data_IF_043089588809
#
_entry.id   IF_043089588809
#
_cell.length_a   1.000
_cell.length_b   1.000
_cell.length_c   1.000
_cell.angle_alpha   90.00
_cell.angle_beta   90.00
_cell.angle_gamma   90.00
#
_symmetry.space_group_name_H-M   'P 1'
#
loop_
_entity.id
_entity.type
_entity.pdbx_description
1 polymer ?
#
# COMPACT_ATOMS: atom_id res chain seq x y z
N UNK A 1 27.88 -1.34 0.10
CA UNK A 1 26.83 -2.04 0.52
C UNK A 1 26.19 -2.80 -0.46
N UNK A 2 25.78 -4.43 0.05
CA UNK A 2 24.77 -4.73 -1.36
C UNK A 2 23.65 -4.09 -1.11
N UNK A 3 22.80 -4.29 -2.29
CA UNK A 3 21.63 -3.95 -2.78
C UNK A 3 20.52 -4.91 -1.76
N UNK A 4 19.35 -4.28 -2.03
CA UNK A 4 18.26 -5.50 -1.15
C UNK A 4 18.13 -6.19 -2.33
N UNK A 5 17.52 -7.50 -1.97
CA UNK A 5 16.55 -8.53 -2.64
C UNK A 5 15.08 -8.09 -3.30
N UNK A 6 14.75 -7.54 -2.50
CA UNK A 6 13.13 -6.74 -2.67
C UNK A 6 12.73 -5.91 -1.73
N UNK A 7 11.56 -5.61 -3.08
CA UNK A 7 11.29 -4.67 -1.18
C UNK A 7 9.43 -5.27 -0.85
N UNK A 8 8.67 -5.14 -0.37
CA UNK A 8 7.46 -4.88 0.31
C UNK A 8 7.16 -3.82 0.74
N UNK A 9 6.03 -2.96 -0.71
CA UNK A 9 5.24 -2.24 -1.02
C UNK A 9 3.82 -2.49 -0.52
N UNK A 10 3.94 -1.56 0.41
CA UNK A 10 1.60 -1.56 1.15
C UNK A 10 1.47 0.33 0.90
N UNK A 11 0.63 0.03 -0.10
CA UNK A 11 -0.49 1.43 -0.20
C UNK A 11 -1.69 1.19 0.20
N UNK A 12 -2.36 2.21 0.61
CA UNK A 12 -3.92 2.24 0.93
C UNK A 12 -4.77 2.99 0.23
N UNK A 13 -6.07 2.92 0.10
CA UNK A 13 -7.30 3.43 -0.70
C UNK A 13 -7.73 4.79 0.11
N UNK A 14 -8.08 6.02 -0.69
CA UNK A 14 -8.65 7.09 0.19
C UNK A 14 -9.40 7.16 1.00
N UNK A 15 -9.01 7.40 2.41
CA UNK A 15 -10.60 7.72 3.37
C UNK A 15 -10.25 6.51 4.52
N UNK A 16 -9.28 5.79 4.44
CA UNK A 16 -8.87 4.91 4.95
C UNK A 16 -7.95 4.60 6.39
N UNK A 17 -7.34 6.04 6.35
CA UNK A 17 -6.45 6.47 7.45
C UNK A 17 -6.34 7.51 7.59
N UNK A 18 -7.20 7.59 9.07
CA UNK A 18 -7.87 8.82 10.14
C UNK A 18 -6.64 8.54 11.43
N UNK A 19 -5.17 9.43 11.52
CA UNK A 19 -4.53 9.89 12.35
C UNK A 19 -5.49 9.24 13.74
N UNK A 20 -4.17 8.19 14.80
CA UNK A 20 -4.70 7.77 15.68
C UNK A 20 -5.28 6.19 15.31
N UNK A 21 -4.53 6.09 14.25
CA UNK A 21 -4.49 3.74 14.44
C UNK A 21 -3.45 3.86 14.67
N UNK A 22 -3.51 2.68 15.69
CA UNK A 22 -2.14 2.34 16.64
C UNK A 22 -0.87 1.59 16.04
N UNK A 23 -1.43 0.91 14.18
CA UNK A 23 -0.56 0.52 13.44
C UNK A 23 0.74 1.46 13.01
N UNK A 24 1.30 2.19 13.71
CA UNK A 24 2.55 2.90 14.15
C UNK A 24 3.34 3.45 12.93
N UNK A 25 3.19 4.40 12.26
CA UNK A 25 4.06 5.26 11.40
C UNK A 25 5.49 5.04 11.88
N UNK A 26 5.77 4.14 11.45
CA UNK A 26 7.26 3.25 11.35
C UNK A 26 8.87 3.82 10.43
N UNK A 27 8.77 5.34 11.15
CA UNK A 27 9.42 5.76 11.30
C UNK A 27 10.62 5.24 11.15
N UNK A 28 11.92 5.02 10.17
CA UNK A 28 13.11 4.28 10.10
C UNK A 28 14.12 4.89 10.53
N UNK A 29 14.06 5.71 11.87
CA UNK A 29 15.10 6.62 12.38
C UNK A 29 15.45 6.96 13.82
N UNK A 30 14.20 6.01 14.79
CA UNK A 30 14.33 6.46 16.19
C UNK A 30 13.43 5.05 17.10
N UNK A 31 14.31 4.14 17.33
CA UNK A 31 14.29 3.60 18.24
C UNK A 31 14.40 4.22 19.77
N UNK A 32 13.52 4.83 20.55
CA UNK A 32 14.06 5.14 21.60
C UNK A 32 12.36 4.29 22.49
N UNK A 33 13.06 3.63 23.34
CA UNK A 33 12.16 3.00 24.74
C UNK A 33 11.08 3.80 25.23
N UNK A 34 9.68 4.15 25.42
CA UNK A 34 8.81 5.20 26.18
C UNK A 34 8.42 5.61 25.34
N UNK A 35 7.11 5.53 25.05
CA UNK A 35 6.15 6.45 24.57
C UNK A 35 4.59 5.49 24.85
N UNK A 36 4.03 6.24 25.96
CA UNK A 36 2.88 5.72 26.33
C UNK A 36 1.74 5.57 25.42
N UNK A 37 1.08 3.81 25.35
CA UNK A 37 0.54 3.91 24.69
C UNK A 37 -1.31 4.70 24.24
N UNK A 38 -0.74 6.25 23.58
CA UNK A 38 -1.39 7.43 23.07
C UNK A 38 -3.52 6.71 22.83
N UNK A 39 -4.18 6.71 24.01
CA UNK A 39 -5.16 6.48 24.08
C UNK A 39 -6.23 6.95 22.90
N UNK A 40 -6.94 5.78 21.94
CA UNK A 40 -7.71 5.84 21.09
C UNK A 40 -8.79 7.10 20.97
N UNK A 41 -8.30 8.08 20.74
CA UNK A 41 -9.33 9.84 20.50
C UNK A 41 -9.85 9.51 19.22
N UNK A 42 -11.00 9.17 19.41
CA UNK A 42 -12.26 8.88 18.68
C UNK A 42 -12.70 10.40 18.08
N UNK A 43 -12.82 11.34 18.83
CA UNK A 43 -12.34 12.92 18.14
C UNK A 43 -11.77 13.47 16.87
N UNK A 44 -10.65 12.80 16.93
CA UNK A 44 -9.93 12.84 15.46
C UNK A 44 -9.83 12.58 14.61
N UNK A 45 -10.51 11.28 14.63
CA UNK A 45 -11.35 10.34 13.92
C UNK A 45 -12.32 10.94 13.14
N UNK A 46 -13.43 11.39 14.07
CA UNK A 46 -14.59 12.18 13.74
C UNK A 46 -14.20 13.21 13.27
N UNK A 47 -13.08 13.91 13.68
CA UNK A 47 -12.37 15.44 12.87
C UNK A 47 -12.24 15.10 11.33
N UNK A 48 -11.36 14.07 11.44
CA UNK A 48 -10.54 13.84 9.98
C UNK A 48 -11.68 13.24 9.04
N UNK A 49 -12.35 12.35 9.22
CA UNK A 49 -14.18 11.94 8.57
C UNK A 49 -15.09 13.52 8.34
N UNK A 50 -14.83 14.60 8.97
CA UNK A 50 -15.45 15.42 8.77
C UNK A 50 -14.75 16.43 7.60
N UNK A 51 -13.40 15.72 7.33
CA UNK A 51 -12.96 17.01 6.22
C UNK A 51 -12.82 16.26 4.55
N UNK A 52 -13.13 14.65 4.98
CA UNK A 52 -13.02 13.64 3.84
C UNK A 52 -13.78 14.77 2.75
N UNK A 53 -13.64 14.56 1.45
CA UNK A 53 -14.36 15.49 0.47
C UNK A 53 -14.89 14.40 -0.24
N UNK A 54 -15.02 13.63 -0.30
CA UNK A 54 -16.01 11.96 -0.51
C UNK A 54 -15.58 10.88 0.69
N UNK A 55 -16.85 9.99 0.53
CA UNK A 55 -17.00 8.53 1.23
C UNK A 55 -15.39 7.74 1.30
N UNK A 56 -15.11 6.88 2.06
CA UNK A 56 -14.05 6.22 1.91
C UNK A 56 -14.11 5.54 0.60
N UNK A 57 -12.55 4.89 -0.25
CA UNK A 57 -12.61 4.38 -0.86
C UNK A 57 -12.68 2.54 -0.36
N UNK A 58 -13.78 1.63 -0.96
CA UNK A 58 -13.40 0.35 -1.06
C UNK A 58 -13.29 -0.03 -2.37
N UNK A 59 -13.05 -1.22 -2.25
CA UNK A 59 -12.39 -1.68 -3.76
C UNK A 59 -13.21 -3.07 -3.83
N UNK A 60 -14.58 -3.18 -4.62
CA UNK A 60 -15.02 -4.41 -4.65
C UNK A 60 -14.14 -5.43 -5.71
N UNK A 61 -14.74 -6.70 -6.13
CA UNK A 61 -14.58 -7.44 -6.91
C UNK A 61 -13.95 -6.88 -8.44
N UNK A 62 -14.58 -6.37 -9.12
CA UNK A 62 -14.29 -5.68 -10.52
C UNK A 62 -13.08 -5.06 -10.36
N UNK A 63 -13.20 -4.33 -9.13
CA UNK A 63 -11.95 -3.09 -9.19
C UNK A 63 -10.81 -3.90 -8.89
N UNK A 64 -10.60 -4.74 -8.14
CA UNK A 64 -9.59 -5.06 -7.54
C UNK A 64 -8.97 -6.16 -8.89
N UNK A 65 -9.86 -6.67 -10.09
CA UNK A 65 -9.53 -7.39 -11.17
C UNK A 65 -8.83 -6.66 -11.69
N UNK A 66 -9.49 -5.47 -11.79
CA UNK A 66 -8.77 -4.20 -12.81
C UNK A 66 -7.07 -3.47 -12.43
N UNK A 67 -7.28 -3.64 -10.87
CA UNK A 67 -5.77 -3.34 -10.42
C UNK A 67 -4.99 -4.38 -10.58
N UNK A 68 -5.30 -5.41 -10.29
CA UNK A 68 -4.51 -6.84 -10.24
C UNK A 68 -3.34 -6.50 -11.89
N UNK A 69 -4.27 -6.80 -12.98
CA UNK A 69 -4.22 -6.82 -13.97
C UNK A 69 -3.19 -5.83 -14.68
N UNK A 70 -3.69 -4.55 -13.92
CA UNK A 70 -2.93 -3.37 -13.82
C UNK A 70 -1.77 -3.43 -13.58
N UNK A 71 -1.26 -4.28 -12.18
CA UNK A 71 0.13 -3.78 -11.55
C UNK A 71 0.71 -5.23 -12.62
N UNK A 72 0.00 -6.08 -12.75
CA UNK A 72 1.09 -7.07 -13.53
C UNK A 72 1.41 -6.41 -14.72
N UNK A 73 0.52 -5.90 -15.78
CA UNK A 73 1.05 -5.23 -17.06
C UNK A 73 2.15 -4.02 -16.66
N UNK A 74 2.14 -2.91 -15.44
CA UNK A 74 3.15 -2.44 -15.54
C UNK A 74 4.54 -2.65 -15.05
N UNK A 75 4.43 -3.86 -13.82
CA UNK A 75 5.76 -4.64 -13.96
C UNK A 75 6.30 -5.02 -14.92
N UNK A 76 5.53 -5.84 -15.98
CA UNK A 76 5.86 -6.62 -16.70
C UNK A 76 6.50 -5.46 -18.02
N UNK A 77 5.74 -4.47 -18.16
CA UNK A 77 6.03 -3.00 -19.07
C UNK A 77 7.58 -2.75 -18.28
N UNK A 78 8.05 -2.73 -17.16
CA UNK A 78 8.77 -1.72 -17.00
C UNK A 78 9.95 -3.13 -16.63
N UNK A 79 10.10 -4.25 -16.62
CA UNK A 79 10.83 -5.47 -16.39
C UNK A 79 11.19 -5.53 -14.65
N UNK A 80 10.11 -5.25 -13.92
CA UNK A 80 9.89 -5.24 -12.45
C UNK A 80 9.69 -6.60 -12.12
N UNK A 81 10.28 -7.42 -11.51
CA UNK A 81 9.98 -8.60 -10.68
C UNK A 81 8.83 -8.58 -9.78
N UNK A 82 7.77 -8.62 -10.49
CA UNK A 82 6.50 -9.21 -9.44
C UNK A 82 6.44 -10.60 -8.94
N UNK A 83 6.79 -10.56 -7.44
CA UNK A 83 7.07 -11.64 -6.94
C UNK A 83 5.81 -12.26 -6.41
N UNK A 84 4.64 -11.42 -5.66
CA UNK A 84 3.40 -11.44 -4.52
C UNK A 84 2.78 -10.40 -4.96
N UNK A 85 1.62 -10.68 -5.27
CA UNK A 85 0.65 -9.19 -5.04
C UNK A 85 -0.68 -9.73 -4.29
N UNK A 86 -1.01 -8.68 -3.75
CA UNK A 86 -2.44 -8.86 -2.98
C UNK A 86 -3.07 -7.73 -3.16
N UNK A 87 -4.15 -7.10 -3.82
CA UNK A 87 -5.47 -6.71 -4.03
C UNK A 87 -6.21 -6.04 -2.70
N UNK A 88 -6.48 -6.20 -1.51
CA UNK A 88 -7.21 -6.08 -0.73
C UNK A 88 -8.50 -5.04 -0.72
N UNK A 89 -9.47 -5.39 -0.03
CA UNK A 89 -10.70 -4.07 -0.25
C UNK A 89 -10.09 -2.73 0.19
N UNK A 90 -9.23 -2.67 1.05
CA UNK A 90 -9.00 -0.87 1.43
C UNK A 90 -7.47 -0.82 1.19
N UNK A 91 -6.73 -1.91 0.53
CA UNK A 91 -5.14 -1.58 0.18
C UNK A 91 -4.24 -2.34 -0.64
N UNK A 92 -3.11 -2.36 -0.85
CA UNK A 92 -2.53 -2.71 -1.63
C UNK A 92 -1.22 -3.65 -1.38
N UNK A 93 -0.75 -4.93 -1.31
CA UNK A 93 0.46 -5.11 -1.24
C UNK A 93 0.91 -5.88 -2.16
N UNK A 94 2.78 -5.41 -2.54
CA UNK A 94 3.45 -5.82 -4.03
C UNK A 94 4.89 -5.85 -3.14
N UNK A 95 5.33 -7.54 -3.83
CA UNK A 95 6.57 -7.99 -3.44
C UNK A 95 6.92 -8.04 -4.78
N UNK A 96 8.02 -7.14 -5.01
CA UNK A 96 9.48 -6.45 -5.98
C UNK A 96 10.37 -6.65 -5.71
N UNK A 97 10.91 -7.58 -6.76
CA UNK A 97 12.26 -7.89 -6.82
C UNK A 97 12.79 -6.40 -7.24
N UNK A 98 14.33 -6.38 -6.37
CA UNK A 98 15.17 -4.96 -6.58
C UNK A 98 15.05 -4.41 -7.72
N UNK A 99 15.10 -3.24 -7.86
CA UNK A 99 15.20 -2.29 -9.19
C UNK A 99 15.76 -0.85 -8.58
N UNK A 100 16.48 -0.49 -9.56
CA UNK A 100 17.63 0.59 -9.77
C UNK A 100 17.05 1.82 -9.53
N UNK A 101 15.33 1.74 -9.67
CA UNK A 101 14.16 2.92 -9.21
C UNK A 101 13.92 2.53 -7.74
N UNK A 102 13.97 3.91 -7.22
CA UNK A 102 13.57 3.71 -5.59
C UNK A 102 12.46 3.50 -5.61
N UNK A 103 11.68 2.47 -4.08
CA UNK A 103 10.34 1.98 -3.63
C UNK A 103 9.61 3.05 -3.90
N UNK A 104 10.04 4.00 -3.54
CA UNK A 104 8.97 5.19 -3.46
C UNK A 104 8.07 5.36 -4.79
N UNK A 105 8.98 5.77 -5.83
CA UNK A 105 9.00 5.85 -7.19
C UNK A 105 8.27 4.86 -7.92
N UNK A 106 8.61 3.52 -7.68
CA UNK A 106 8.02 2.45 -8.14
C UNK A 106 6.52 2.31 -7.59
N UNK A 107 6.12 2.30 -6.39
CA UNK A 107 4.60 2.58 -5.61
C UNK A 107 4.14 3.64 -6.38
N UNK A 108 4.91 4.93 -6.56
CA UNK A 108 3.76 5.71 -7.65
C UNK A 108 3.95 5.42 -9.06
N UNK A 109 4.47 4.70 -9.29
CA UNK A 109 3.96 4.45 -11.16
C UNK A 109 2.87 3.03 -10.70
N UNK A 110 2.94 2.66 -10.13
CA UNK A 110 1.86 1.59 -9.87
C UNK A 110 0.66 2.21 -9.40
N UNK A 111 0.55 2.87 -8.60
CA UNK A 111 -0.72 3.72 -7.94
C UNK A 111 -1.52 4.74 -9.08
N UNK A 112 -0.34 5.26 -10.14
CA UNK A 112 -0.47 6.11 -11.31
C UNK A 112 -1.02 5.24 -12.75
N UNK A 113 -0.89 3.81 -12.57
CA UNK A 113 -0.61 2.87 -13.52
C UNK A 113 -2.35 2.19 -12.94
N UNK A 114 -2.43 2.48 -12.57
CA UNK A 114 -3.59 1.39 -11.46
C UNK A 114 -4.90 2.17 -11.25
N UNK A 115 -4.80 3.83 -11.15
CA UNK A 115 -5.57 4.88 -11.38
C UNK A 115 -5.83 5.29 -12.34
N UNK A 116 -5.19 4.72 -13.48
CA UNK A 116 -5.44 5.16 -15.22
C UNK A 116 -6.57 3.88 -15.53
N UNK A 117 -6.35 2.63 -15.13
CA UNK A 117 -6.79 1.44 -15.66
C UNK A 117 -8.28 1.82 -14.72
N UNK A 118 -8.45 1.96 -13.43
CA UNK A 118 -9.77 2.15 -12.78
C UNK A 118 -10.52 2.95 -13.50
N UNK A 119 -9.87 4.59 -13.85
CA UNK A 119 -10.75 4.87 -14.84
C UNK A 119 -11.39 4.90 -15.82
N UNK A 120 -10.64 3.90 -17.24
CA UNK A 120 -10.69 3.41 -17.88
C UNK A 120 -11.82 2.37 -18.09
N UNK A 121 -11.91 2.05 -17.06
CA UNK A 121 -13.08 1.03 -16.52
C UNK A 121 -14.63 1.44 -15.85
N UNK A 122 -14.22 2.86 -15.95
CA UNK A 122 -15.63 3.94 -15.24
C UNK A 122 -15.49 3.99 -13.85
N UNK A 123 -14.52 3.52 -12.75
CA UNK A 123 -14.86 3.72 -11.51
C UNK A 123 -13.70 4.96 -11.34
N UNK A 124 -14.18 5.71 -10.21
CA UNK A 124 -13.03 7.04 -9.72
C UNK A 124 -13.13 7.74 -10.26
N UNK A 125 -13.61 8.59 -11.74
CA UNK A 125 -13.58 8.98 -12.90
C UNK A 125 -12.75 10.53 -12.02
N UNK A 126 -13.71 11.15 -10.94
CA UNK A 126 -13.49 12.64 -10.70
C UNK A 126 -12.88 12.79 -8.83
N UNK A 127 -12.55 11.74 -8.57
CA UNK A 127 -12.14 11.41 -7.15
C UNK A 127 -10.89 10.38 -6.82
N UNK A 128 -9.98 10.89 -5.91
CA UNK A 128 -8.93 10.43 -5.47
C UNK A 128 -9.00 8.67 -5.12
N UNK A 129 -8.18 7.75 -5.47
CA UNK A 129 -8.95 6.11 -4.94
C UNK A 129 -7.32 5.87 -4.56
N UNK A 130 -6.41 6.33 -3.91
CA UNK A 130 -5.33 6.32 -2.95
C UNK A 130 -5.14 7.13 -2.24
N UNK A 131 -4.79 6.95 -0.68
CA UNK A 131 -4.30 8.02 0.39
C UNK A 131 -3.02 8.47 -0.15
N UNK A 132 -2.74 9.87 0.77
CA UNK A 132 -1.60 10.73 0.26
C UNK A 132 -0.74 9.91 0.68
N UNK A 133 0.61 10.29 -0.14
CA UNK A 133 1.60 9.64 0.30
C UNK A 133 2.32 8.10 -0.25
N UNK A 134 3.13 7.30 -0.32
CA UNK A 134 3.57 6.66 -1.04
C UNK A 134 3.26 5.32 -0.05
N UNK A 135 2.84 5.29 0.78
CA UNK A 135 2.80 3.71 1.66
C UNK A 135 4.10 2.98 2.29
N UNK A 136 3.91 2.46 3.44
CA UNK A 136 4.94 1.62 3.85
C UNK A 136 5.52 1.02 2.75
N UNK A 137 6.59 0.83 3.12
CA UNK A 137 7.83 0.01 2.11
C UNK A 137 8.75 -0.83 3.54
N UNK A 138 9.41 -1.62 2.90
CA UNK A 138 10.55 -2.75 4.04
C UNK A 138 11.38 -3.30 2.44
N UNK A 139 12.39 -2.53 3.13
CA UNK A 139 13.38 -3.36 2.02
C UNK A 139 13.89 -4.91 2.55
N UNK A 140 13.89 -6.29 1.96
CA UNK A 140 14.26 -7.66 2.11
C UNK A 140 15.72 -7.44 1.47
N UNK A 141 16.36 -8.05 2.44
CA UNK A 141 17.99 -8.16 2.25
C UNK A 141 18.54 -9.65 1.66
N UNK A 142 17.53 -10.50 2.53
CA UNK A 142 17.61 -12.26 2.54
C UNK A 142 16.60 -12.69 1.70
N UNK A 143 17.08 -13.93 1.05
CA UNK A 143 15.94 -14.97 0.26
C UNK A 143 14.64 -15.32 1.47
N UNK A 144 14.91 -15.45 3.04
CA UNK A 144 14.10 -16.08 3.87
C UNK A 144 13.57 -14.64 4.26
N UNK A 145 13.79 -13.61 4.16
CA UNK A 145 12.80 -12.13 4.44
C UNK A 145 11.89 -12.16 3.20
N UNK A 146 12.22 -12.29 1.64
CA UNK A 146 11.59 -12.18 0.51
C UNK A 146 10.47 -13.51 0.73
N UNK A 147 10.93 -14.93 0.90
CA UNK A 147 9.87 -15.62 1.41
C UNK A 147 8.87 -15.51 2.20
N UNK A 148 9.10 -14.78 3.42
CA UNK A 148 8.19 -14.41 4.72
C UNK A 148 7.34 -13.47 4.08
N UNK A 149 8.05 -12.07 3.20
CA UNK A 149 6.81 -11.83 2.80
C UNK A 149 6.13 -11.91 1.90
N UNK A 150 6.33 -12.93 0.92
CA UNK A 150 5.82 -13.35 0.23
C UNK A 150 4.18 -14.02 0.52
N UNK A 151 4.81 -14.84 1.38
CA UNK A 151 3.66 -15.23 2.44
C UNK A 151 2.94 -14.76 2.94
N UNK A 152 3.53 -13.85 3.48
CA UNK A 152 2.28 -12.52 4.18
C UNK A 152 1.55 -11.97 3.30
N UNK A 153 1.89 -11.87 2.23
CA UNK A 153 1.59 -11.16 1.48
C UNK A 153 0.20 -11.97 0.61
N UNK A 154 0.18 -13.80 0.26
CA UNK A 154 -0.53 -14.31 -0.03
C UNK A 154 -1.35 -14.65 1.20
N UNK A 155 -1.03 -14.95 1.99
CA UNK A 155 -2.18 -15.54 3.14
C UNK A 155 -2.49 -14.19 4.11
N UNK A 156 -2.48 -13.35 4.13
CA UNK A 156 -2.77 -12.21 4.88
C UNK A 156 -4.27 -12.00 4.63
N UNK A 157 -4.99 -12.39 5.47
CA UNK A 157 -6.22 -11.87 5.20
C UNK A 157 -6.67 -10.24 5.71
N UNK A 158 -7.83 -10.14 5.14
CA UNK A 158 -8.82 -8.55 5.35
C UNK A 158 -8.68 -9.08 7.01
N UNK A 159 -7.92 -8.98 7.78
CA UNK A 159 -8.17 -8.90 9.53
C UNK A 159 -8.40 -7.15 9.63
N UNK A 160 -9.62 -7.16 9.74
CA UNK A 160 -10.10 -6.15 10.50
C UNK A 160 -9.95 -6.29 11.79
N UNK A 161 -8.78 -6.00 12.53
CA UNK A 161 -8.36 -5.62 13.84
C UNK A 161 -8.72 -4.43 14.12
#
# INVERSE_FOLDING_TARGET
>A
MSDPLAYLLTFRTYGTWLHGDDRGSIDDRNNLVDNPLWERNDAWRQWEKGRLRAPPVELGDPMRRVIEKALHDECSFRGWNLIELAVRTNHVHAVLGFAELPPEQMAGKLKSHATRELRRAGFFLTRPVWADGVGSRRYLWTDSDVEAAAAYVREGQDVPK
#
